data_IF_558130914531
#
_entry.id   IF_558130914531
#
_cell.length_a   1.000
_cell.length_b   1.000
_cell.length_c   1.000
_cell.angle_alpha   90.00
_cell.angle_beta   90.00
_cell.angle_gamma   90.00
#
_symmetry.space_group_name_H-M   'P 1'
#
loop_
_entity.id
_entity.type
_entity.pdbx_description
1 polymer ?
#
# COMPACT_ATOMS: atom_id res chain seq x y z
N UNK A 1 15.36 2.00 -19.33
CA UNK A 1 14.13 1.65 -18.68
C UNK A 1 13.42 2.78 -18.49
N UNK A 2 12.03 1.72 -18.22
CA UNK A 2 11.02 3.34 -17.91
C UNK A 2 10.95 2.66 -16.25
N UNK A 3 10.67 3.82 -15.87
CA UNK A 3 10.59 3.82 -14.45
C UNK A 3 9.26 3.77 -14.21
N UNK A 4 8.66 3.11 -12.90
CA UNK A 4 7.48 2.95 -12.98
C UNK A 4 7.02 3.52 -11.39
N UNK A 5 6.09 4.36 -11.58
CA UNK A 5 5.88 5.05 -9.99
C UNK A 5 4.79 4.66 -9.46
N UNK A 6 4.85 4.04 -8.08
CA UNK A 6 4.25 3.76 -7.07
C UNK A 6 3.38 5.11 -6.14
N UNK A 7 2.47 5.75 -6.54
CA UNK A 7 1.93 6.82 -5.51
C UNK A 7 1.27 6.35 -4.64
N UNK A 8 1.97 6.87 -3.38
CA UNK A 8 1.71 6.85 -1.97
C UNK A 8 0.89 7.91 -1.55
N UNK A 9 -0.58 8.00 -0.98
CA UNK A 9 -0.87 9.08 -0.42
C UNK A 9 -0.61 9.53 1.10
N UNK A 10 -0.31 11.28 1.16
CA UNK A 10 0.08 11.64 2.51
C UNK A 10 -1.29 12.91 2.40
N UNK A 11 -1.54 12.75 4.28
CA UNK A 11 -2.71 13.40 4.19
C UNK A 11 -2.37 13.57 6.03
N UNK A 12 -2.69 14.55 6.86
CA UNK A 12 -2.82 14.45 7.71
C UNK A 12 -3.27 13.29 8.68
N UNK A 13 -2.20 13.10 9.91
CA UNK A 13 -2.66 11.61 10.76
C UNK A 13 -2.09 10.40 10.36
N UNK A 14 -1.69 10.00 9.27
CA UNK A 14 -0.83 9.35 8.72
C UNK A 14 -0.49 8.45 9.30
N UNK A 15 -0.58 6.86 9.67
CA UNK A 15 0.18 6.23 10.37
C UNK A 15 1.25 5.68 10.04
N UNK A 16 2.68 6.45 10.68
CA UNK A 16 3.92 6.05 9.96
C UNK A 16 4.45 4.80 9.71
N UNK A 17 4.45 3.86 10.46
CA UNK A 17 4.91 2.49 10.58
C UNK A 17 4.36 1.65 9.48
N UNK A 18 3.12 1.83 9.43
CA UNK A 18 1.98 0.90 8.17
C UNK A 18 2.30 0.93 7.04
N UNK A 19 3.15 1.91 6.18
CA UNK A 19 3.60 2.28 4.73
C UNK A 19 5.16 2.16 5.07
N UNK A 20 5.90 2.44 5.87
CA UNK A 20 7.14 2.83 5.83
C UNK A 20 8.00 1.75 5.23
N UNK A 21 8.02 0.30 5.49
CA UNK A 21 8.60 -0.97 5.16
C UNK A 21 8.07 -1.22 3.29
N UNK A 22 6.70 -0.61 3.02
CA UNK A 22 6.51 -0.93 1.42
C UNK A 22 7.17 0.32 0.64
N UNK A 23 7.24 1.66 1.54
CA UNK A 23 7.94 2.65 0.62
C UNK A 23 9.32 2.50 0.45
N UNK A 24 9.73 2.28 1.71
CA UNK A 24 11.50 2.19 2.07
C UNK A 24 12.23 1.25 1.12
N UNK A 25 11.33 0.20 0.63
CA UNK A 25 11.70 -1.43 -0.39
C UNK A 25 11.66 -0.90 -1.26
N UNK A 26 10.38 -0.52 -1.49
CA UNK A 26 10.39 0.11 -2.93
C UNK A 26 11.17 1.07 -4.15
N UNK A 27 11.48 1.97 -2.85
CA UNK A 27 12.41 2.79 -3.22
C UNK A 27 13.61 2.13 -3.53
N UNK A 28 14.09 1.73 -2.34
CA UNK A 28 15.56 0.58 -2.02
C UNK A 28 15.18 -0.46 -2.42
N UNK A 29 16.48 -0.74 -3.45
CA UNK A 29 16.22 -1.65 -4.52
C UNK A 29 17.13 -2.96 -4.94
N UNK A 30 18.10 -2.71 -3.83
CA UNK A 30 19.19 -3.67 -4.08
C UNK A 30 19.33 -5.40 -4.33
N UNK A 31 17.83 -5.77 -4.15
CA UNK A 31 17.09 -7.36 -4.29
C UNK A 31 16.27 -7.60 -5.25
N UNK A 32 15.59 -6.11 -5.94
CA UNK A 32 14.43 -6.23 -7.01
C UNK A 32 15.60 -6.77 -8.28
N UNK A 33 14.38 -7.79 -9.26
CA UNK A 33 14.97 -7.83 -10.32
C UNK A 33 15.57 -7.58 -11.33
N UNK A 34 15.02 -6.02 -11.43
CA UNK A 34 15.58 -4.64 -11.66
C UNK A 34 16.13 -2.94 -11.74
N UNK A 35 16.87 -3.38 -10.94
CA UNK A 35 17.17 -2.23 -9.93
C UNK A 35 16.66 -1.10 -10.77
N UNK A 36 16.52 -0.05 -10.04
CA UNK A 36 15.77 1.40 -10.38
C UNK A 36 14.67 1.70 -11.28
N UNK A 37 13.90 0.29 -11.49
CA UNK A 37 12.62 0.25 -12.13
C UNK A 37 11.42 0.83 -11.58
N UNK A 38 11.46 1.00 -10.05
CA UNK A 38 10.33 1.23 -9.28
C UNK A 38 10.90 2.63 -8.74
N UNK A 39 9.85 3.50 -8.26
CA UNK A 39 10.33 5.23 -7.69
C UNK A 39 9.07 5.00 -6.74
N UNK A 40 8.71 5.93 -5.62
CA UNK A 40 7.67 5.92 -5.07
C UNK A 40 7.25 7.98 -4.91
N UNK A 41 6.39 8.49 -5.27
CA UNK A 41 6.09 9.45 -5.23
C UNK A 41 5.01 9.63 -4.10
N UNK A 42 4.91 11.16 -3.26
CA UNK A 42 3.69 11.16 -2.67
C UNK A 42 2.69 11.86 -3.25
N UNK A 43 1.54 11.80 -2.87
CA UNK A 43 0.39 12.27 -2.98
C UNK A 43 -0.67 13.07 -2.02
N UNK A 44 -0.53 14.31 -1.66
CA UNK A 44 -1.68 14.89 -1.15
C UNK A 44 -2.96 15.48 -1.80
N UNK A 45 -4.16 15.77 -0.91
CA UNK A 45 -4.97 16.39 -1.45
C UNK A 45 -4.83 17.83 -2.16
N UNK A 46 -3.64 18.12 -1.11
CA UNK A 46 -2.96 19.81 -2.15
C UNK A 46 -1.39 19.43 -2.09
N UNK A 47 -0.19 20.16 -2.28
CA UNK A 47 1.24 19.99 -2.07
C UNK A 47 1.20 20.87 -0.76
N UNK A 48 0.38 21.34 -0.14
CA UNK A 48 1.06 21.77 1.31
C UNK A 48 1.17 20.38 2.23
N UNK A 49 2.27 21.16 3.06
CA UNK A 49 2.71 19.70 4.14
C UNK A 49 1.74 19.41 5.12
N UNK A 50 1.71 17.95 5.40
CA UNK A 50 0.73 17.20 5.93
C UNK A 50 1.68 17.24 7.40
N UNK A 51 0.64 16.77 8.71
CA UNK A 51 1.64 16.63 9.80
C UNK A 51 1.23 15.00 9.75
N UNK A 52 2.32 13.65 10.37
CA UNK A 52 1.78 12.53 10.46
C UNK A 52 1.43 12.27 11.77
N UNK A 53 0.94 10.90 12.08
CA UNK A 53 0.26 11.00 13.38
C UNK A 53 1.74 11.09 14.26
N UNK A 54 2.92 10.63 13.76
CA UNK A 54 4.20 10.52 14.53
C UNK A 54 4.69 11.92 14.89
N UNK A 55 4.00 12.51 14.15
CA UNK A 55 4.19 14.23 14.16
C UNK A 55 5.48 14.73 13.04
N UNK A 56 5.93 13.81 11.98
CA UNK A 56 6.52 14.01 11.17
C UNK A 56 5.72 15.03 10.04
N UNK A 57 6.47 16.38 9.58
CA UNK A 57 6.22 16.90 8.73
C UNK A 57 6.55 16.80 6.86
N UNK A 58 5.61 16.15 6.48
CA UNK A 58 6.08 15.63 5.28
C UNK A 58 5.01 16.84 3.60
N UNK A 59 6.18 17.11 2.83
CA UNK A 59 5.18 17.97 1.81
C UNK A 59 5.21 16.87 0.75
N UNK A 60 3.77 16.97 0.23
CA UNK A 60 3.44 15.56 -1.23
C UNK A 60 4.21 16.34 -2.24
N UNK A 61 4.75 15.56 -3.39
CA UNK A 61 5.30 16.04 -4.49
C UNK A 61 4.53 15.93 -5.16
N UNK A 62 3.20 15.43 -5.25
CA UNK A 62 1.60 15.75 -6.13
C UNK A 62 0.67 16.40 -5.79
N UNK A 63 0.11 17.24 -6.19
CA UNK A 63 -1.57 17.18 -5.58
C UNK A 63 -2.30 16.26 -6.01
N UNK A 64 -3.30 15.47 -5.80
CA UNK A 64 -4.02 14.57 -5.90
C UNK A 64 -5.33 15.20 -7.34
N UNK A 65 -5.39 16.14 -7.62
CA UNK A 65 -6.17 17.04 -8.90
C UNK A 65 -5.22 16.41 -10.29
N UNK A 66 -3.65 16.40 -9.82
CA UNK A 66 -2.43 16.19 -10.97
C UNK A 66 -2.36 14.37 -11.30
N UNK A 67 -2.91 13.52 -10.06
CA UNK A 67 -3.01 12.29 -10.55
C UNK A 67 -3.79 11.68 -11.33
N UNK A 68 -2.71 10.89 -12.23
CA UNK A 68 -3.44 10.13 -12.92
C UNK A 68 -3.05 8.55 -13.17
N UNK A 69 -3.92 7.57 -13.10
CA UNK A 69 -3.86 6.28 -13.44
C UNK A 69 -2.59 5.44 -14.39
N UNK A 70 -2.94 6.05 -15.44
CA UNK A 70 -1.70 5.78 -16.33
C UNK A 70 0.06 6.25 -16.32
N UNK A 71 -0.38 7.01 -15.47
CA UNK A 71 1.48 7.34 -14.91
C UNK A 71 1.64 6.38 -13.65
N UNK A 72 0.83 5.58 -13.42
CA UNK A 72 1.26 4.94 -12.31
C UNK A 72 1.13 3.15 -12.09
N UNK A 73 1.47 2.61 -11.42
CA UNK A 73 2.15 1.31 -11.22
C UNK A 73 1.30 1.01 -9.81
N UNK A 74 0.68 1.89 -9.03
CA UNK A 74 -0.30 0.81 -8.02
C UNK A 74 -0.54 2.35 -6.87
N UNK A 75 -1.73 2.65 -6.45
CA UNK A 75 -2.06 3.58 -5.62
C UNK A 75 -1.64 2.99 -4.00
N UNK A 76 -1.01 3.25 -3.09
CA UNK A 76 -1.08 3.21 -1.61
C UNK A 76 -1.97 4.11 -1.12
N UNK A 77 -2.34 4.12 -0.12
CA UNK A 77 -3.67 4.40 0.91
C UNK A 77 -3.51 3.85 2.42
N UNK A 78 -2.25 4.87 3.01
CA UNK A 78 -2.40 4.13 4.38
C UNK A 78 -3.66 4.70 5.72
N UNK A 79 -3.54 3.78 6.55
CA UNK A 79 -4.50 4.86 7.58
C UNK A 79 -4.09 6.04 7.86
N UNK A 80 -5.81 6.49 8.51
CA UNK A 80 -5.16 7.76 9.82
C UNK A 80 -6.64 8.10 10.22
N UNK A 81 -6.58 8.65 10.93
CA UNK A 81 -7.84 8.84 11.96
C UNK A 81 -8.87 9.90 10.87
N UNK A 82 -8.12 10.39 9.92
CA UNK A 82 -9.53 11.30 8.66
C UNK A 82 -10.37 10.45 7.95
N UNK A 83 -9.75 9.06 7.90
CA UNK A 83 -10.89 7.80 6.87
C UNK A 83 -12.30 8.16 7.19
N UNK A 84 -12.98 7.79 8.52
CA UNK A 84 -14.20 7.37 9.28
C UNK A 84 -14.76 9.40 9.33
N UNK A 85 -14.53 10.24 8.58
CA UNK A 85 -15.35 11.52 7.99
C UNK A 85 -15.19 11.80 6.36
N UNK A 86 -15.08 12.56 6.37
CA UNK A 86 -15.28 12.64 4.63
C UNK A 86 -14.15 13.43 3.97
N UNK A 87 -13.24 14.25 4.90
CA UNK A 87 -12.28 14.55 3.93
C UNK A 87 -11.60 13.97 3.29
N UNK A 88 -11.04 12.16 3.27
CA UNK A 88 -10.37 12.15 2.31
C UNK A 88 -11.62 10.89 1.49
N UNK A 89 -12.33 11.65 1.16
CA UNK A 89 -13.43 10.92 -0.21
C UNK A 89 -12.74 11.53 -1.50
N UNK A 90 -12.14 12.33 -1.54
CA UNK A 90 -11.53 12.66 -2.63
C UNK A 90 -10.08 11.36 -3.21
N UNK A 91 -9.68 10.51 -2.35
CA UNK A 91 -8.79 9.50 -2.56
C UNK A 91 -9.57 8.08 -2.68
N UNK A 92 -10.97 8.52 -2.02
CA UNK A 92 -11.86 7.13 -2.21
C UNK A 92 -12.38 6.91 -3.94
N UNK A 93 -12.73 8.02 -4.34
CA UNK A 93 -12.64 8.45 -5.77
C UNK A 93 -11.46 7.98 -6.76
N UNK A 94 -10.22 8.41 -5.83
CA UNK A 94 -8.83 8.07 -7.08
C UNK A 94 -9.00 6.78 -6.91
N UNK A 95 -9.26 6.06 -5.48
CA UNK A 95 -8.95 4.37 -5.90
C UNK A 95 -10.41 3.72 -6.47
N UNK A 96 -11.13 3.98 -6.95
CA UNK A 96 -12.25 3.97 -7.49
C UNK A 96 -11.65 3.82 -9.59
N UNK A 97 -10.90 5.29 -10.02
CA UNK A 97 -10.91 5.65 -11.01
C UNK A 97 -9.30 4.41 -11.46
N UNK A 98 -9.03 4.12 -10.46
CA UNK A 98 -7.29 3.54 -10.40
C UNK A 98 -7.81 1.81 -10.61
N UNK A 99 -8.92 1.24 -9.80
CA UNK A 99 -9.39 0.21 -9.95
C UNK A 99 -10.17 0.14 -11.52
N UNK A 100 -10.85 1.23 -11.56
CA UNK A 100 -11.26 0.53 -13.25
C UNK A 100 -10.13 1.08 -14.57
N UNK A 101 -9.08 1.90 -14.03
CA UNK A 101 -8.26 1.75 -15.17
C UNK A 101 -7.71 0.40 -14.99
N UNK A 102 -7.49 -0.53 -14.30
CA UNK A 102 -6.59 -2.35 -13.38
C UNK A 102 -5.45 -1.40 -13.09
N UNK A 103 -5.20 -0.85 -12.63
CA UNK A 103 -3.85 -0.14 -12.04
C UNK A 103 -4.37 -0.70 -10.50
N UNK A 104 -3.31 -1.23 -9.90
CA UNK A 104 -3.90 -2.12 -8.22
C UNK A 104 -3.79 -0.88 -7.23
N UNK A 105 -4.70 -0.99 -6.46
CA UNK A 105 -4.58 -0.06 -4.98
C UNK A 105 -4.48 -0.88 -3.86
N UNK A 106 -3.54 -0.55 -3.31
CA UNK A 106 -3.44 -1.41 -1.93
C UNK A 106 -3.93 0.01 -0.86
N UNK A 107 -4.69 -0.72 0.39
CA UNK A 107 -5.18 -0.24 1.22
C UNK A 107 -4.63 -0.72 3.04
N UNK A 108 -4.28 -0.07 3.96
CA UNK A 108 -3.78 -0.73 4.88
C UNK A 108 -5.38 0.07 6.07
N UNK A 109 -5.34 -0.47 7.22
CA UNK A 109 -6.02 -0.16 8.56
C UNK A 109 -7.14 0.79 7.93
N UNK A 110 -7.05 2.20 8.44
CA UNK A 110 -8.25 2.90 8.07
C UNK A 110 -8.71 3.56 6.59
N UNK A 111 -7.63 3.18 5.67
CA UNK A 111 -7.98 2.78 4.51
C UNK A 111 -8.82 2.04 3.79
N UNK A 112 -8.68 1.12 4.19
CA UNK A 112 -9.84 -0.27 3.93
C UNK A 112 -11.28 0.32 3.98
N UNK A 113 -11.67 0.75 5.56
CA UNK A 113 -12.77 1.86 5.50
C UNK A 113 -13.24 2.71 4.19
N UNK A 114 -12.11 3.33 3.95
CA UNK A 114 -12.65 4.24 2.43
C UNK A 114 -12.83 3.17 1.52
N UNK A 115 -11.82 2.11 1.44
CA UNK A 115 -11.95 1.20 0.30
C UNK A 115 -13.59 0.82 0.44
N UNK A 116 -14.21 0.28 1.60
CA UNK A 116 -15.62 -0.26 1.79
C UNK A 116 -16.38 0.43 1.10
N UNK A 117 -16.36 1.91 1.54
CA UNK A 117 -17.11 3.20 1.71
C UNK A 117 -17.26 3.05 -0.13
N UNK A 118 -15.89 3.72 -1.15
CA UNK A 118 -15.91 3.15 -2.02
C UNK A 118 -16.48 1.98 -3.32
N UNK A 119 -17.10 1.08 -2.71
CA UNK A 119 -18.10 0.11 -2.91
C UNK A 119 -16.56 -0.82 -3.82
N UNK A 120 -15.56 -0.98 -3.24
CA UNK A 120 -14.17 -1.40 -3.65
C UNK A 120 -14.13 -2.85 -2.98
N UNK A 121 -14.64 -3.37 -2.11
CA UNK A 121 -14.50 -4.27 -1.29
C UNK A 121 -16.05 -5.46 -1.39
N UNK A 122 -17.06 -4.85 -1.84
CA UNK A 122 -18.36 -5.58 -1.97
C UNK A 122 -18.14 -6.87 -2.88
N UNK A 123 -17.29 -7.19 -3.71
CA UNK A 123 -17.55 -7.96 -4.60
C UNK A 123 -16.11 -8.93 -4.26
N UNK A 124 -15.28 -8.96 -3.40
CA UNK A 124 -13.60 -8.98 -3.27
C UNK A 124 -13.18 -9.24 -1.58
N UNK A 125 -12.73 -10.27 -1.75
CA UNK A 125 -11.89 -11.12 -0.71
C UNK A 125 -11.45 -9.66 0.20
N UNK A 126 -11.35 -9.35 1.17
CA UNK A 126 -10.34 -8.11 2.04
C UNK A 126 -10.44 -8.52 3.08
N UNK A 127 -10.44 -8.39 3.85
CA UNK A 127 -9.23 -7.93 5.24
C UNK A 127 -9.51 -6.28 6.28
N UNK A 128 -9.52 -6.52 7.38
CA UNK A 128 -9.58 -4.75 8.27
C UNK A 128 -8.97 -5.16 9.36
N UNK A 129 -9.05 -4.11 9.74
CA UNK A 129 -8.45 -4.03 11.56
C UNK A 129 -9.55 -4.41 12.29
N UNK A 130 -10.81 -5.07 11.84
CA UNK A 130 -11.98 -5.60 12.54
C UNK A 130 -13.23 -5.63 11.33
N UNK A 131 -13.92 -6.93 11.17
CA UNK A 131 -15.44 -6.93 10.43
C UNK A 131 -16.05 -5.38 10.87
N UNK A 132 -16.62 -5.80 12.19
CA UNK A 132 -17.58 -4.23 12.80
C UNK A 132 -16.78 -2.88 11.99
N UNK A 133 -15.69 -2.90 12.05
CA UNK A 133 -14.90 -1.68 11.85
C UNK A 133 -15.65 -1.18 10.15
N UNK A 134 -15.51 -2.38 9.07
CA UNK A 134 -15.58 -2.50 8.16
C UNK A 134 -17.32 -1.51 7.72
N UNK A 135 -18.51 -2.71 8.79
CA UNK A 135 -19.44 -2.33 8.84
C UNK A 135 -20.43 -0.88 8.67
N UNK A 136 -19.31 -0.23 9.74
CA UNK A 136 -19.62 1.33 9.80
C UNK A 136 -19.76 1.98 8.47
N UNK A 137 -18.97 1.77 7.24
CA UNK A 137 -18.95 2.23 6.14
C UNK A 137 -20.24 1.63 5.15
N UNK A 138 -21.25 0.84 5.82
CA UNK A 138 -22.47 0.77 5.37
C UNK A 138 -22.40 -0.36 3.85
N UNK A 139 -21.07 -0.86 3.21
CA UNK A 139 -20.84 -1.62 2.65
C UNK A 139 -21.53 -3.05 2.31
N UNK A 140 -21.30 -3.50 1.00
CA UNK A 140 -22.50 -4.51 1.18
C UNK A 140 -20.77 -5.89 1.05
N UNK A 141 -19.86 -5.93 1.18
CA UNK A 141 -19.34 -7.11 0.90
C UNK A 141 -19.28 -8.00 2.32
N UNK A 142 -19.87 -7.97 3.49
CA UNK A 142 -18.94 -8.30 4.50
C UNK A 142 -19.32 -9.81 4.55
N UNK A 143 -19.63 -10.97 3.60
CA UNK A 143 -19.95 -12.04 3.35
C UNK A 143 -18.08 -12.75 2.71
N UNK A 144 -17.78 -11.27 1.98
CA UNK A 144 -15.99 -11.91 1.44
C UNK A 144 -15.33 -11.07 2.28
N UNK A 145 -15.36 -10.88 4.02
CA UNK A 145 -14.33 -10.54 4.49
C UNK A 145 -13.75 -12.23 4.67
N UNK A 146 -12.02 -11.72 5.11
CA UNK A 146 -11.09 -12.68 5.21
C UNK A 146 -10.50 -12.71 6.94
N UNK A 147 -10.46 -13.46 7.95
CA UNK A 147 -9.85 -12.92 8.91
C UNK A 147 -8.20 -13.70 8.83
N UNK A 148 -7.69 -12.27 8.06
CA UNK A 148 -6.22 -12.69 7.96
C UNK A 148 -5.21 -11.07 8.00
N UNK A 149 -3.92 -11.00 8.03
CA UNK A 149 -3.36 -9.84 8.22
C UNK A 149 -3.12 -9.54 6.97
N UNK A 150 -3.13 -9.57 5.78
CA UNK A 150 -3.31 -9.11 4.27
C UNK A 150 -4.04 -10.30 3.37
N UNK A 151 -4.83 -9.56 2.44
CA UNK A 151 -5.50 -10.44 1.86
C UNK A 151 -5.60 -9.39 0.42
N UNK A 152 -5.10 -9.87 -0.84
CA UNK A 152 -5.15 -9.45 -2.40
C UNK A 152 -6.25 -10.54 -2.90
N UNK A 153 -7.20 -9.38 -3.61
CA UNK A 153 -8.14 -10.35 -4.55
C UNK A 153 -8.34 -9.01 -6.31
N UNK A 154 -7.78 -10.02 -7.08
CA UNK A 154 -7.74 -8.97 -8.27
C UNK A 154 -6.84 -7.60 -8.25
N UNK A 155 -7.21 -6.46 -8.24
CA UNK A 155 -6.66 -5.14 -8.53
C UNK A 155 -6.69 -4.34 -6.92
N UNK A 156 -7.07 -4.81 -5.90
CA UNK A 156 -7.10 -4.55 -4.75
C UNK A 156 -6.48 -5.44 -3.44
N UNK A 157 -5.33 -4.57 -2.60
CA UNK A 157 -4.76 -5.06 -1.40
C UNK A 157 -5.15 -4.52 -0.68
N UNK A 158 -5.38 -5.64 0.45
CA UNK A 158 -6.02 -5.06 2.29
C UNK A 158 -5.09 -5.64 3.54
N UNK A 159 -4.85 -5.00 4.11
CA UNK A 159 -4.40 -5.00 5.46
C UNK A 159 -4.62 -4.72 6.77
N UNK A 160 -5.18 -5.33 7.73
CA UNK A 160 -4.83 -4.16 9.17
C UNK A 160 -3.72 -3.78 9.91
N UNK A 161 -4.09 -2.87 11.01
CA UNK A 161 -2.77 -2.05 11.42
C UNK A 161 -1.74 -2.60 12.27
N UNK A 162 -1.87 -3.66 12.35
CA UNK A 162 -0.70 -4.46 12.96
C UNK A 162 -0.06 -5.46 12.08
N UNK A 163 -0.13 -5.36 10.96
CA UNK A 163 0.60 -5.75 9.64
C UNK A 163 0.98 -5.22 8.23
N UNK A 164 1.92 -4.60 8.60
CA UNK A 164 3.08 -3.70 8.05
C UNK A 164 3.64 -4.21 6.92
N UNK A 165 4.26 -5.40 7.44
CA UNK A 165 5.20 -6.28 6.43
C UNK A 165 4.71 -7.59 5.80
N UNK A 166 3.28 -7.55 6.01
CA UNK A 166 2.49 -8.37 5.19
C UNK A 166 1.68 -7.50 4.07
N UNK A 167 1.61 -6.25 4.09
CA UNK A 167 1.04 -5.60 3.42
C UNK A 167 2.35 -5.44 2.67
N UNK A 168 3.03 -4.98 3.10
CA UNK A 168 4.56 -4.82 1.88
C UNK A 168 4.99 -6.30 1.06
N UNK A 169 4.38 -7.48 1.61
CA UNK A 169 4.98 -8.47 1.00
C UNK A 169 3.72 -8.70 0.07
N UNK A 170 2.02 -8.04 0.21
CA UNK A 170 1.30 -8.86 -0.88
C UNK A 170 1.74 -6.97 -2.29
N UNK A 171 2.25 -5.94 -1.58
CA UNK A 171 2.54 -4.83 -2.35
C UNK A 171 3.56 -5.38 -3.48
N UNK A 172 4.75 -5.49 -2.72
CA UNK A 172 5.72 -6.16 -3.23
C UNK A 172 5.49 -7.18 -4.75
N UNK A 173 4.77 -8.43 -4.06
CA UNK A 173 4.02 -9.19 -5.07
C UNK A 173 3.41 -9.13 -6.27
N UNK A 174 2.21 -8.14 -5.82
CA UNK A 174 1.79 -7.35 -7.10
C UNK A 174 2.35 -6.61 -7.86
N UNK A 175 3.29 -6.06 -7.57
CA UNK A 175 4.31 -4.94 -8.64
C UNK A 175 5.14 -6.05 -8.92
N UNK A 176 5.80 -7.48 -8.89
CA UNK A 176 6.97 -8.24 -8.97
C UNK A 176 8.09 -7.78 -9.08
N UNK A 177 8.13 -7.27 -7.67
CA UNK A 177 9.71 -6.63 -7.90
C UNK A 177 10.62 -7.44 -8.30
N UNK A 178 10.34 -8.74 -7.68
CA UNK A 178 11.22 -9.77 -7.81
C UNK A 178 10.96 -11.47 -7.64
N UNK A 179 11.41 -11.81 -7.72
CA UNK A 179 11.27 -13.30 -7.66
C UNK A 179 10.39 -13.62 -6.48
N UNK A 180 9.34 -14.60 -6.36
CA UNK A 180 8.57 -15.08 -5.14
C UNK A 180 9.32 -15.60 -4.26
N UNK A 181 10.27 -15.94 -3.86
CA UNK A 181 11.80 -16.62 -3.05
C UNK A 181 12.26 -15.50 -2.74
N UNK A 182 12.47 -14.32 -3.60
CA UNK A 182 13.58 -13.44 -2.83
C UNK A 182 12.79 -12.38 -2.44
N UNK A 183 11.29 -12.06 -2.76
CA UNK A 183 10.30 -11.62 -1.35
C UNK A 183 9.45 -12.69 -0.36
N UNK A 184 9.63 -13.64 0.02
CA UNK A 184 9.80 -14.14 0.84
C UNK A 184 11.37 -14.43 1.66
N UNK A 185 12.27 -13.89 1.62
CA UNK A 185 13.08 -14.05 2.08
C UNK A 185 13.24 -13.03 2.58
N UNK A 186 12.87 -11.89 2.38
CA UNK A 186 12.55 -10.63 2.77
C UNK A 186 11.62 -10.00 3.82
N UNK A 187 10.46 -11.09 3.74
CA UNK A 187 9.08 -10.97 4.58
C UNK A 187 10.28 -11.92 5.79
N UNK A 188 10.73 -13.34 5.67
CA UNK A 188 11.10 -14.26 6.53
C UNK A 188 12.08 -13.30 7.44
N UNK A 189 13.03 -12.35 6.98
CA UNK A 189 14.14 -11.56 7.42
C UNK A 189 13.14 -10.30 8.37
N UNK A 190 12.41 -9.80 7.82
CA UNK A 190 11.20 -8.69 8.18
C UNK A 190 10.44 -8.92 9.41
N UNK A 191 9.61 -9.87 8.93
CA UNK A 191 8.37 -10.16 10.22
C UNK A 191 9.06 -10.67 11.04
N UNK A 192 9.71 -12.19 10.56
CA UNK A 192 9.92 -13.21 10.88
C UNK A 192 11.56 -12.97 12.24
N UNK A 193 11.92 -12.34 12.02
CA UNK A 193 13.49 -12.03 12.24
C UNK A 193 14.16 -12.84 12.17
N UNK A 194 14.38 -13.87 10.89
CA UNK A 194 15.06 -15.02 10.29
C UNK A 194 16.51 -14.12 9.74
N UNK A 195 16.82 -14.82 10.62
CA UNK A 195 19.05 -13.92 10.04
C UNK A 195 19.47 -14.73 9.22
N UNK A 196 19.00 -16.28 8.64
CA UNK A 196 19.06 -17.38 7.81
C UNK A 196 18.67 -16.51 6.13
N UNK A 197 17.74 -16.04 6.55
CA UNK A 197 17.11 -15.34 5.27
C UNK A 197 17.61 -14.06 4.75
N UNK A 198 19.12 -13.44 5.29
CA UNK A 198 19.27 -11.97 4.61
C UNK A 198 20.94 -13.12 3.71
N UNK A 199 21.22 -14.03 4.45
CA UNK A 199 22.16 -14.60 3.23
C UNK A 199 21.47 -14.95 1.75
N UNK A 200 19.85 -15.06 1.40
CA UNK A 200 19.19 -15.50 0.15
C UNK A 200 19.36 -14.09 -0.46
N UNK A 201 19.11 -12.76 0.76
CA UNK A 201 19.56 -11.55 -0.08
C UNK A 201 20.10 -10.81 -0.53
N UNK A 202 21.52 -11.16 0.28
CA UNK A 202 22.91 -10.77 0.00
C UNK A 202 23.49 -11.37 -1.23
N UNK A 203 22.99 -13.08 -1.86
CA UNK A 203 23.56 -13.80 -2.36
C UNK A 203 22.87 -13.27 -3.61
N UNK A 204 21.43 -13.13 -3.45
CA UNK A 204 21.06 -12.45 -4.95
C UNK A 204 21.57 -11.44 -5.19
N UNK A 205 21.62 -10.10 -4.63
CA UNK A 205 22.13 -9.10 -4.60
C UNK A 205 23.80 -9.13 -5.40
N UNK A 206 24.39 -9.66 -4.69
CA UNK A 206 25.99 -10.06 -5.34
C UNK A 206 25.91 -10.44 -6.87
N UNK A 207 24.46 -11.37 -7.24
CA UNK A 207 24.64 -11.97 -8.58
C UNK A 207 23.99 -10.99 -9.37
N UNK A 208 23.77 -10.03 -8.93
CA UNK A 208 22.96 -9.15 -9.95
C UNK A 208 23.45 -7.63 -10.37
N UNK A 209 24.73 -7.35 -9.37
CA UNK A 209 25.22 -5.80 -9.15
C UNK A 209 26.01 -5.91 -10.26
#
# INVERSE_FOLDING_TARGET
MTIKTVHMAVYDTLADWEVGAAAAHIANNGWHREPGTFQVVTVGLSTDPITTAGRLRVTPDLALAELDPADSAMLILPGADLWEGDALAPFEEAARRFVAAGVPVAGICGATFGLARAGLLDDRAHTSNAPEYLAYSGYSGAEHYVDAPAVTDRDVITADSMSPFEFAREVFTRLEVSEPRIIDAWYQLFAHRDPAAYAVLAEYEAAHA
#
